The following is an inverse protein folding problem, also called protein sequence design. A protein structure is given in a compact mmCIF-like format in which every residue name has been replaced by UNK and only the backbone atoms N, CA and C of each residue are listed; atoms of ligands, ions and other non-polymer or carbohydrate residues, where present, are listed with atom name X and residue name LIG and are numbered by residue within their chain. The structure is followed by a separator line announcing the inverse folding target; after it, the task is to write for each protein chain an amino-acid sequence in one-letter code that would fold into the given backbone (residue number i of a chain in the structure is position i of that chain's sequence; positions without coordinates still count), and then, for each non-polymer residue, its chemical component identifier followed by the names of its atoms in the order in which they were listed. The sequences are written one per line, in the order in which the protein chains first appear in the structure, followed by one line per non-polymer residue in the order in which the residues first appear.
data_IF_277062032838
#
_entry.id   IF_277062032838
#
_cell.length_a   1.000
_cell.length_b   1.000
_cell.length_c   1.000
_cell.angle_alpha   90.00
_cell.angle_beta   90.00
_cell.angle_gamma   90.00
#
_symmetry.space_group_name_H-M   'P 1'
#
loop_
_entity.id
_entity.type
_entity.pdbx_description
1 polymer ?
#
# COMPACT_ATOMS: atom_id res chain seq x y z
N UNK A 1 -21.49 -30.89 -22.48
CA UNK A 1 -20.67 -30.75 -21.49
C UNK A 1 -19.75 -29.35 -21.14
N UNK A 2 -20.04 -28.19 -21.03
CA UNK A 2 -19.43 -26.81 -21.29
C UNK A 2 -17.96 -26.88 -20.76
N UNK A 3 -16.95 -26.96 -21.58
CA UNK A 3 -15.99 -26.65 -20.79
C UNK A 3 -15.66 -25.36 -20.13
N UNK A 4 -15.87 -25.54 -19.15
CA UNK A 4 -15.28 -24.27 -18.36
C UNK A 4 -13.77 -24.26 -18.56
N UNK A 5 -13.29 -22.84 -20.02
CA UNK A 5 -12.47 -22.58 -20.17
C UNK A 5 -11.66 -21.58 -19.17
N UNK A 6 -11.57 -21.81 -17.91
CA UNK A 6 -10.88 -20.95 -16.77
C UNK A 6 -10.42 -19.84 -17.71
N UNK A 7 -10.44 -18.96 -17.68
CA UNK A 7 -9.44 -17.41 -18.10
C UNK A 7 -8.31 -17.43 -17.69
N UNK A 8 -7.16 -17.32 -18.28
CA UNK A 8 -5.79 -17.66 -17.41
C UNK A 8 -5.79 -15.92 -16.51
N UNK A 9 -5.25 -16.17 -14.88
CA UNK A 9 -4.80 -15.46 -14.53
C UNK A 9 -4.88 -14.22 -14.97
N UNK A 10 -4.78 -13.01 -14.52
CA UNK A 10 -4.76 -11.65 -15.03
C UNK A 10 -3.14 -11.30 -14.50
N UNK A 11 -2.28 -10.77 -15.32
CA UNK A 11 -0.89 -10.38 -14.96
C UNK A 11 -0.61 -8.92 -14.77
N UNK A 12 -0.12 -8.52 -13.45
CA UNK A 12 0.00 -7.10 -13.28
C UNK A 12 1.33 -6.90 -13.56
N UNK A 13 1.74 -5.38 -13.52
CA UNK A 13 3.30 -4.54 -13.35
C UNK A 13 2.97 -3.57 -12.48
N UNK A 14 3.77 -3.84 -11.51
CA UNK A 14 4.23 -2.30 -10.18
C UNK A 14 5.51 -2.17 -10.79
N UNK A 15 5.42 -0.56 -10.62
CA UNK A 15 6.31 -0.05 -10.51
C UNK A 15 6.26 1.30 -9.72
N UNK A 16 7.06 0.58 -8.39
CA UNK A 16 7.37 2.22 -7.42
C UNK A 16 9.03 1.83 -6.62
N UNK A 17 9.53 2.56 -5.98
CA UNK A 17 10.57 1.75 -5.40
C UNK A 17 10.30 1.46 -4.12
N UNK A 18 10.69 0.52 -3.80
CA UNK A 18 10.98 0.18 -2.18
C UNK A 18 11.52 1.71 -1.29
N UNK A 19 11.12 1.78 0.19
CA UNK A 19 11.55 2.72 0.98
C UNK A 19 12.25 2.67 1.93
N UNK A 20 13.29 3.26 2.71
CA UNK A 20 13.70 2.79 4.15
C UNK A 20 12.64 4.10 4.43
N UNK A 21 11.77 3.91 5.95
CA UNK A 21 10.99 5.57 6.33
C UNK A 21 11.58 5.04 7.61
N UNK A 22 11.86 6.56 8.19
CA UNK A 22 12.48 6.82 9.70
C UNK A 22 10.76 7.28 10.04
N UNK A 23 10.46 6.92 11.32
CA UNK A 23 9.05 7.31 12.01
C UNK A 23 10.15 8.61 13.01
N UNK A 24 9.57 9.70 13.33
CA UNK A 24 10.45 9.90 14.42
C UNK A 24 9.03 11.06 14.79
N UNK A 25 8.97 11.08 16.26
CA UNK A 25 7.99 11.54 17.06
C UNK A 25 8.77 12.74 18.02
N UNK A 26 8.36 13.77 17.99
CA UNK A 26 9.11 14.73 18.93
C UNK A 26 10.60 14.89 18.81
N UNK A 27 11.49 14.39 17.85
CA UNK A 27 12.70 14.62 17.53
C UNK A 27 13.07 13.63 17.87
N UNK A 28 12.65 12.25 18.40
CA UNK A 28 13.09 10.82 18.63
C UNK A 28 12.66 9.99 17.65
N UNK A 29 13.43 9.03 17.02
CA UNK A 29 13.05 7.82 16.13
C UNK A 29 12.74 6.94 17.28
N UNK A 30 11.22 6.42 16.50
CA UNK A 30 10.22 5.43 17.12
C UNK A 30 10.57 4.35 16.25
N UNK A 31 10.22 4.25 15.43
CA UNK A 31 10.74 3.14 14.17
C UNK A 31 11.44 3.30 13.10
N UNK A 32 11.55 2.21 12.64
CA UNK A 32 12.51 2.28 11.26
C UNK A 32 11.49 1.37 10.39
N UNK A 33 11.18 1.34 9.36
CA UNK A 33 10.17 0.46 8.58
C UNK A 33 10.69 0.19 6.90
N UNK A 34 10.27 -0.59 6.41
CA UNK A 34 10.03 -0.94 5.30
C UNK A 34 8.85 0.13 4.57
N UNK A 35 9.20 1.01 3.62
CA UNK A 35 8.21 1.98 2.96
C UNK A 35 8.17 1.51 1.86
N UNK A 36 7.75 2.76 0.91
CA UNK A 36 7.18 2.82 -0.43
C UNK A 36 5.93 2.42 -0.60
N UNK A 37 5.21 3.29 -1.58
CA UNK A 37 3.92 2.61 -2.10
C UNK A 37 3.95 1.22 -2.71
N UNK A 38 4.78 0.92 -3.57
CA UNK A 38 5.31 -0.07 -3.80
C UNK A 38 4.76 -1.93 -2.82
N UNK A 39 5.71 -1.23 -1.74
CA UNK A 39 5.57 -2.31 -0.60
C UNK A 39 4.84 -2.32 0.18
N UNK A 40 3.28 -1.59 0.24
CA UNK A 40 1.94 -1.62 0.88
C UNK A 40 1.06 -2.25 0.12
N UNK A 41 1.50 -2.34 -1.71
CA UNK A 41 0.40 -2.31 -2.68
C UNK A 41 0.81 -4.26 -2.60
N UNK A 42 2.27 -4.54 -2.59
CA UNK A 42 2.46 -5.76 -2.98
C UNK A 42 1.86 -6.55 -1.47
N UNK A 43 2.19 -6.25 -0.39
CA UNK A 43 1.51 -6.39 0.77
C UNK A 43 -0.07 -6.85 0.25
N UNK A 44 -0.88 -5.98 0.03
CA UNK A 44 -2.26 -5.99 -0.05
C UNK A 44 -2.53 -7.41 -1.35
N UNK A 45 -1.76 -7.18 -2.74
CA UNK A 45 -2.02 -7.93 -4.26
C UNK A 45 -1.52 -9.37 -3.67
N UNK A 46 -0.36 -9.43 -2.85
CA UNK A 46 0.03 -10.98 -2.27
C UNK A 46 -1.19 -11.72 -1.68
N UNK A 47 -1.48 -10.66 -0.41
CA UNK A 47 -3.04 -11.10 0.48
C UNK A 47 -3.85 -11.46 -0.47
N UNK A 48 -4.47 -11.43 -1.69
CA UNK A 48 -4.73 -11.25 -2.53
C UNK A 48 -4.96 -12.46 -3.89
N UNK A 49 -3.44 -13.38 -3.83
CA UNK A 49 -2.82 -13.73 -4.46
C UNK A 49 -3.13 -13.29 -6.25
N UNK A 50 -2.99 -12.56 -6.16
CA UNK A 50 -3.11 -11.11 -7.71
C UNK A 50 -1.63 -11.80 -8.01
N UNK A 51 -1.02 -11.86 -9.13
CA UNK A 51 -0.43 -12.03 -9.80
C UNK A 51 0.53 -10.83 -10.36
N UNK A 52 1.36 -10.41 -10.12
CA UNK A 52 2.14 -9.51 -10.71
C UNK A 52 4.13 -9.56 -10.55
N UNK A 53 4.18 -8.60 -11.89
CA UNK A 53 5.72 -8.23 -11.72
C UNK A 53 5.85 -6.72 -10.93
N UNK A 54 7.09 -6.97 -10.34
CA UNK A 54 7.50 -5.71 -9.65
C UNK A 54 8.84 -5.13 -10.37
N UNK A 55 8.85 -4.06 -10.48
CA UNK A 55 10.48 -2.89 -10.29
C UNK A 55 10.37 -2.49 -9.96
N UNK A 56 11.27 -2.30 -8.79
CA UNK A 56 11.68 -1.10 -8.07
C UNK A 56 13.24 -1.05 -7.82
N UNK A 57 13.88 -0.20 -7.71
CA UNK A 57 15.35 0.16 -7.44
C UNK A 57 15.50 0.53 -6.19
N UNK A 58 16.75 -0.21 -5.70
CA UNK A 58 17.68 0.29 -4.39
C UNK A 58 18.79 0.33 -4.29
N UNK A 59 19.42 0.99 -3.05
CA UNK A 59 20.47 0.73 -2.82
C UNK A 59 21.27 -0.14 -2.55
N UNK A 60 22.75 -0.45 -2.61
CA UNK A 60 23.18 -1.60 -1.80
C UNK A 60 22.99 -1.37 -0.16
N UNK A 61 22.56 -0.44 0.14
CA UNK A 61 22.67 0.00 1.93
C UNK A 61 20.38 -0.93 2.25
N UNK A 62 20.19 -1.49 1.44
CA UNK A 62 18.74 -1.82 1.76
C UNK A 62 18.98 -3.45 2.25
N UNK A 63 18.12 -2.94 3.48
CA UNK A 63 18.34 -3.96 4.61
C UNK A 63 17.05 -5.07 4.58
N UNK A 64 16.33 -4.77 3.81
CA UNK A 64 14.78 -5.79 4.09
C UNK A 64 14.66 -7.08 3.25
N UNK A 65 13.89 -7.97 3.78
CA UNK A 65 13.90 -8.94 3.07
C UNK A 65 12.22 -8.59 2.55
N UNK A 66 11.67 -9.37 1.17
CA UNK A 66 10.56 -8.67 0.02
C UNK A 66 10.54 -10.04 -0.22
N UNK A 67 9.07 -10.14 -0.55
CA UNK A 67 8.69 -11.35 -1.70
C UNK A 67 8.95 -11.60 -2.27
N UNK A 68 9.34 -9.67 -3.83
CA UNK A 68 10.30 -9.87 -4.99
C UNK A 68 11.39 -9.09 -4.79
N UNK A 69 12.38 -9.56 -5.47
CA UNK A 69 13.72 -9.22 -4.94
C UNK A 69 13.95 -7.87 -5.79
N UNK A 70 13.98 -6.56 -5.25
CA UNK A 70 14.13 -4.87 -6.21
C UNK A 70 15.66 -5.64 -7.35
N UNK A 71 15.48 -4.27 -8.17
CA UNK A 71 16.69 -4.15 -8.95
C UNK A 71 18.18 -3.63 -7.59
N UNK A 72 18.97 -3.86 -7.49
CA UNK A 72 20.38 -3.16 -6.58
C UNK A 72 20.57 -2.57 -7.25
N UNK A 73 21.19 -0.77 -7.02
CA UNK A 73 21.80 -0.10 -8.10
C UNK A 73 23.19 0.34 -7.14
N UNK A 74 24.02 -0.19 -8.05
CA UNK A 74 25.26 0.05 -6.87
C UNK A 74 25.99 1.29 -6.88
N UNK A 75 25.58 2.50 -7.77
CA UNK A 75 25.83 3.67 -7.39
C UNK A 75 24.69 4.37 -6.76
N UNK A 76 23.70 3.85 -6.32
CA UNK A 76 22.40 4.70 -5.77
C UNK A 76 22.75 4.33 -3.68
N UNK A 77 21.68 5.29 -3.54
CA UNK A 77 21.54 4.65 -1.76
C UNK A 77 19.49 4.32 -2.09
N UNK A 78 19.30 3.58 -1.56
CA UNK A 78 17.73 3.65 -1.01
C UNK A 78 16.95 4.82 -0.31
N UNK A 79 16.20 4.92 -1.26
CA UNK A 79 15.32 6.00 -1.33
C UNK A 79 14.90 5.99 0.17
N UNK A 80 15.21 7.20 1.77
CA UNK A 80 15.05 7.18 2.42
C UNK A 80 14.04 8.59 2.79
N UNK A 81 12.52 8.14 3.58
CA UNK A 81 12.23 9.28 4.04
C UNK A 81 12.12 9.14 5.73
N UNK A 82 12.06 10.54 6.38
CA UNK A 82 11.93 10.85 7.93
C UNK A 82 10.40 11.17 7.35
N UNK A 83 9.49 11.02 8.57
CA UNK A 83 8.14 11.05 8.59
C UNK A 83 8.09 11.87 10.09
N UNK A 84 8.08 13.23 10.04
CA UNK A 84 7.78 13.83 11.85
C UNK A 84 6.38 13.71 12.06
N UNK A 85 6.27 13.65 13.28
CA UNK A 85 5.03 13.50 14.01
C UNK A 85 5.32 14.73 14.90
N UNK A 86 4.10 15.48 15.24
CA UNK A 86 4.75 16.40 16.58
C UNK A 86 2.95 15.94 17.49
N UNK A 87 3.67 16.04 18.48
CA UNK A 87 2.53 15.52 19.78
C UNK A 87 1.62 16.64 19.97
N UNK A 88 1.19 17.66 19.35
CA UNK A 88 0.47 18.68 19.14
C UNK A 88 -0.89 17.80 18.69
N UNK A 89 -1.50 17.94 19.57
CA UNK A 89 -3.35 17.90 18.68
C UNK A 89 -4.08 18.68 18.42
N UNK A 90 -3.50 18.89 16.51
CA UNK A 90 -4.76 19.73 16.19
C UNK A 90 -6.24 19.32 16.40
N UNK A 91 -6.90 20.07 16.46
CA UNK A 91 -8.86 19.90 17.46
C UNK A 91 -9.33 19.06 16.42
N UNK A 92 -9.23 18.57 15.63
CA UNK A 92 -9.54 17.69 14.81
C UNK A 92 -9.21 16.10 15.18
N UNK A 93 -7.87 16.09 15.59
CA UNK A 93 -7.58 14.68 16.01
C UNK A 93 -6.91 14.28 14.63
N UNK A 94 -6.77 14.51 13.57
CA UNK A 94 -5.23 14.46 12.28
C UNK A 94 -4.20 15.16 13.46
N UNK A 95 -2.79 14.08 13.17
CA UNK A 95 -1.86 14.07 13.30
C UNK A 95 -1.04 14.75 11.92
N UNK A 96 -1.12 15.91 11.33
CA UNK A 96 0.05 16.33 10.63
C UNK A 96 1.23 15.66 10.66
N UNK A 97 1.74 15.06 9.61
CA UNK A 97 3.03 14.74 9.27
C UNK A 97 3.82 15.75 8.89
N UNK A 98 4.76 16.22 8.93
CA UNK A 98 6.28 16.53 7.74
C UNK A 98 6.76 15.40 7.10
N UNK A 99 7.02 15.14 5.72
CA UNK A 99 7.75 13.77 5.24
C UNK A 99 8.65 14.78 4.30
N UNK A 100 9.83 14.37 4.59
CA UNK A 100 11.22 14.68 3.97
C UNK A 100 12.22 13.49 3.55
N UNK A 101 12.22 13.61 2.07
CA UNK A 101 13.01 12.55 1.35
C UNK A 101 14.86 13.09 1.56
N UNK A 102 15.02 12.11 2.79
CA UNK A 102 16.26 12.26 2.99
C UNK A 102 17.57 11.72 2.23
N UNK A 103 17.07 10.56 1.64
CA UNK A 103 17.68 9.93 0.40
C UNK A 103 16.99 9.41 -0.93
N UNK A 104 17.89 9.47 -2.21
CA UNK A 104 16.76 9.06 -2.94
C UNK A 104 17.58 7.54 -4.33
N UNK A 105 16.93 7.02 -4.44
CA UNK A 105 17.25 6.17 -5.11
C UNK A 105 17.29 6.27 -6.91
N UNK A 106 17.86 6.14 -8.04
CA UNK A 106 17.88 6.13 -9.43
C UNK A 106 16.12 6.04 -9.87
N UNK A 107 15.76 7.05 -10.84
CA UNK A 107 14.78 6.54 -11.01
C UNK A 107 14.18 5.33 -11.76
N UNK A 108 13.36 5.02 -11.91
CA UNK A 108 12.92 3.77 -13.21
C UNK A 108 12.66 4.53 -14.26
N UNK A 109 13.48 3.92 -15.04
CA UNK A 109 13.90 4.17 -16.65
C UNK A 109 12.89 3.39 -17.47
N UNK A 110 12.21 3.62 -18.69
CA UNK A 110 11.68 2.67 -19.59
C UNK A 110 12.42 1.35 -20.14
N UNK A 111 13.62 1.51 -19.86
CA UNK A 111 14.69 0.09 -20.43
C UNK A 111 14.75 -0.81 -18.89
N UNK A 112 13.77 -0.29 -17.90
CA UNK A 112 13.68 -1.20 -16.36
C UNK A 112 12.79 -2.33 -16.81
N UNK A 113 11.74 -1.91 -16.91
CA UNK A 113 9.85 -2.58 -17.38
C UNK A 113 10.66 -3.62 -18.44
N UNK A 114 10.18 -4.96 -18.29
CA UNK A 114 9.36 -6.21 -19.35
C UNK A 114 9.40 -5.57 -20.42
N UNK A 115 9.40 -6.19 -21.78
CA UNK A 115 9.07 -6.39 -22.67
C UNK A 115 7.83 -6.80 -22.85
N UNK A 116 7.21 -7.66 -21.56
CA UNK A 116 6.31 -8.35 -22.17
C UNK A 116 4.55 -7.62 -21.65
N UNK A 117 3.56 -7.83 -22.55
CA UNK A 117 3.14 -7.45 -21.86
C UNK A 117 2.17 -7.54 -20.74
N UNK A 118 1.07 -6.77 -20.40
CA UNK A 118 0.53 -7.28 -18.53
C UNK A 118 -0.70 -6.89 -19.16
N UNK A 119 -1.94 -7.20 -18.26
CA UNK A 119 -3.15 -7.27 -18.32
C UNK A 119 -3.42 -5.72 -17.69
N UNK A 120 -2.43 -5.06 -16.53
CA UNK A 120 -2.67 -4.22 -15.82
C UNK A 120 -1.20 -3.71 -15.30
N UNK A 121 -1.41 -2.19 -15.09
CA UNK A 121 -0.18 -1.44 -14.92
C UNK A 121 -0.58 -0.79 -13.58
N UNK A 122 0.46 -0.85 -12.67
CA UNK A 122 0.28 0.39 -11.42
C UNK A 122 1.29 1.09 -11.14
N UNK A 123 1.16 2.26 -11.39
CA UNK A 123 2.74 3.33 -11.55
C UNK A 123 2.82 4.11 -10.00
N UNK A 124 3.29 3.96 -8.92
CA UNK A 124 2.81 4.23 -7.23
C UNK A 124 4.51 4.47 -7.06
N UNK A 125 5.04 5.74 -7.68
CA UNK A 125 6.45 5.82 -7.17
C UNK A 125 5.93 7.15 -6.02
N UNK A 126 6.93 7.34 -5.04
CA UNK A 126 6.75 8.18 -3.93
C UNK A 126 7.87 9.44 -3.45
N UNK A 127 9.39 8.71 -4.92
CA UNK A 127 10.40 9.63 -4.59
C UNK A 127 10.52 10.37 -5.58
N UNK A 128 9.72 10.17 -6.35
CA UNK A 128 10.12 10.96 -7.44
C UNK A 128 10.94 10.22 -9.01
N UNK A 129 10.40 8.58 -8.84
CA UNK A 129 11.55 7.56 -9.52
C UNK A 129 10.06 7.54 -10.85
N UNK A 130 9.01 7.53 -11.15
CA UNK A 130 8.08 7.38 -12.19
C UNK A 130 8.47 8.78 -13.10
N UNK A 131 8.95 8.60 -14.25
CA UNK A 131 9.26 9.40 -15.62
C UNK A 131 8.38 9.46 -16.30
N UNK A 132 8.20 10.82 -16.58
CA UNK A 132 6.44 10.80 -17.57
C UNK A 132 7.13 9.58 -18.72
N UNK A 133 8.18 9.09 -19.38
CA UNK A 133 8.98 8.87 -20.36
C UNK A 133 8.62 7.17 -19.88
N UNK A 134 8.47 6.68 -18.38
CA UNK A 134 8.05 5.10 -17.69
C UNK A 134 7.14 5.23 -17.76
N UNK A 135 5.69 6.10 -17.35
CA UNK A 135 4.38 5.97 -17.60
C UNK A 135 3.66 5.95 -19.03
N UNK A 136 4.62 6.27 -20.07
CA UNK A 136 4.69 6.85 -21.25
C UNK A 136 4.97 4.46 -21.69
N UNK A 137 5.64 3.92 -21.37
CA UNK A 137 5.66 3.18 -21.49
C UNK A 137 5.20 2.07 -20.89
N UNK A 138 4.66 2.50 -19.41
CA UNK A 138 3.80 1.31 -18.92
C UNK A 138 2.60 1.21 -19.87
N UNK A 139 1.60 2.77 -19.89
CA UNK A 139 0.76 2.68 -20.95
C UNK A 139 0.50 1.77 -22.19
N UNK A 140 2.23 1.63 -23.08
CA UNK A 140 1.92 1.06 -24.31
C UNK A 140 2.12 -0.56 -23.81
N UNK A 141 2.56 -0.84 -23.00
CA UNK A 141 2.86 -2.54 -22.01
C UNK A 141 1.62 -3.02 -21.36
N UNK A 142 0.49 -2.16 -20.45
CA UNK A 142 -0.21 -2.25 -19.74
C UNK A 142 -1.83 -1.93 -20.66
N UNK A 143 -2.46 -3.22 -20.03
CA UNK A 143 -3.90 -2.80 -21.07
C UNK A 143 -4.69 -1.43 -20.36
N UNK A 144 -4.30 -1.28 -19.16
CA UNK A 144 -4.82 -0.59 -17.93
C UNK A 144 -4.07 -0.14 -17.02
N UNK A 145 -3.53 1.10 -17.40
CA UNK A 145 -2.72 1.90 -15.88
C UNK A 145 -3.47 2.26 -14.82
N UNK A 146 -3.25 2.01 -13.58
CA UNK A 146 -4.09 2.41 -12.48
C UNK A 146 -2.27 3.91 -11.51
N UNK A 147 -2.86 4.67 -11.78
CA UNK A 147 -1.69 5.68 -11.42
C UNK A 147 -1.97 6.30 -9.78
N UNK A 148 -1.23 6.36 -9.02
CA UNK A 148 -1.57 7.74 -7.63
C UNK A 148 -0.54 8.49 -8.34
N UNK A 149 -1.61 9.66 -7.97
CA UNK A 149 -1.18 11.01 -8.18
C UNK A 149 0.49 11.48 -7.60
N UNK A 150 0.38 11.13 -6.21
CA UNK A 150 1.85 11.20 -5.82
C UNK A 150 2.91 11.04 -6.22
N UNK A 151 2.43 10.19 -7.51
CA UNK A 151 3.78 9.84 -8.55
C UNK A 151 4.26 10.84 -9.59
N UNK A 152 3.53 11.51 -9.39
CA UNK A 152 3.42 12.89 -10.82
C UNK A 152 3.28 13.95 -10.02
N UNK A 153 2.90 14.18 -9.11
CA UNK A 153 2.83 15.60 -8.57
C UNK A 153 3.92 15.95 -7.52
N UNK A 154 4.33 15.19 -6.65
CA UNK A 154 5.38 15.53 -5.55
C UNK A 154 6.93 16.08 -6.12
N UNK A 155 6.80 16.96 -5.58
CA UNK A 155 8.57 17.62 -6.17
C UNK A 155 8.98 17.80 -4.28
N UNK A 156 10.38 18.08 -4.23
CA UNK A 156 10.96 17.80 -3.38
C UNK A 156 12.12 19.23 -2.93
N UNK A 157 12.25 19.45 -2.13
CA UNK A 157 12.76 21.00 -1.52
C UNK A 157 14.35 20.65 -1.42
N UNK A 158 14.96 21.19 -2.19
CA UNK A 158 17.02 21.23 -2.59
C UNK A 158 17.40 21.14 -1.11
N UNK A 159 16.94 22.17 -0.44
CA UNK A 159 17.40 22.40 1.04
C UNK A 159 17.16 21.52 2.19
N UNK A 160 16.13 21.20 1.95
CA UNK A 160 15.74 19.91 3.34
C UNK A 160 15.07 19.03 2.73
N UNK A 161 14.47 18.59 1.51
CA UNK A 161 14.09 17.59 1.52
C UNK A 161 12.50 17.22 1.78
N UNK A 162 12.06 18.52 1.59
CA UNK A 162 10.75 18.63 2.16
C UNK A 162 10.06 18.24 1.21
N UNK A 163 8.76 17.62 0.96
CA UNK A 163 7.79 17.07 0.15
C UNK A 163 6.95 18.34 -0.52
N UNK A 164 7.23 18.62 -1.38
CA UNK A 164 5.66 19.65 -1.74
C UNK A 164 4.75 19.27 -2.88
N UNK A 165 4.15 19.58 -2.85
CA UNK A 165 2.87 19.26 -4.54
C UNK A 165 2.75 20.15 -4.64
N UNK A 166 2.98 19.91 -6.58
CA UNK A 166 2.89 20.76 -7.55
C UNK A 166 1.52 20.63 -8.57
N UNK A 167 1.16 21.68 -9.09
CA UNK A 167 -0.29 21.19 -10.11
C UNK A 167 0.04 20.21 -10.87
N UNK A 168 -0.57 19.43 -11.23
CA UNK A 168 -0.85 18.07 -12.51
C UNK A 168 -0.77 18.73 -13.50
N UNK A 169 -1.05 19.43 -14.08
CA UNK A 169 -0.96 20.42 -15.35
C UNK A 169 0.96 21.35 -15.79
N UNK A 170 1.16 21.15 -14.28
CA UNK A 170 2.87 21.50 -14.60
C UNK A 170 3.76 19.82 -14.31
N UNK A 171 3.03 18.79 -13.95
CA UNK A 171 4.20 17.54 -14.06
C UNK A 171 4.77 16.97 -15.42
N UNK A 172 4.27 17.60 -16.41
CA UNK A 172 4.55 16.67 -17.83
C UNK A 172 4.05 15.76 -18.51
N UNK A 173 3.28 15.15 -17.00
CA UNK A 173 2.27 13.81 -17.60
C UNK A 173 0.82 14.17 -18.04
N UNK A 174 0.23 15.31 -18.22
CA UNK A 174 -1.16 15.85 -18.11
C UNK A 174 -2.08 15.06 -19.24
N UNK A 175 -1.00 15.13 -20.55
CA UNK A 175 -1.20 14.70 -22.12
C UNK A 175 -1.33 12.93 -22.00
N UNK A 176 -0.71 12.39 -20.73
CA UNK A 176 -1.34 10.89 -20.64
C UNK A 176 -2.42 10.26 -20.22
N UNK A 177 -2.91 11.50 -19.49
CA UNK A 177 -4.43 10.92 -18.49
C UNK A 177 -5.42 10.26 -19.43
N UNK A 178 -5.85 10.76 -20.83
CA UNK A 178 -6.52 10.38 -21.47
C UNK A 178 -6.55 8.87 -21.92
N UNK A 179 -5.47 8.21 -21.29
CA UNK A 179 -4.71 6.89 -21.40
C UNK A 179 -5.10 6.03 -20.63
N UNK A 180 -4.91 6.79 -19.07
CA UNK A 180 -4.62 6.07 -18.09
C UNK A 180 -6.50 5.39 -17.39
N UNK A 181 -6.61 4.72 -16.91
CA UNK A 181 -7.72 3.75 -16.35
C UNK A 181 -8.23 4.59 -15.69
N UNK A 182 -6.84 4.83 -14.35
CA UNK A 182 -8.10 5.34 -12.96
C UNK A 182 -6.46 5.87 -12.19
N UNK A 183 -6.84 7.39 -12.49
CA UNK A 183 -6.37 8.09 -11.27
C UNK A 183 -6.88 7.97 -9.75
N UNK A 184 -5.52 7.78 -9.13
CA UNK A 184 -5.51 7.86 -7.24
C UNK A 184 -5.54 9.26 -6.78
N UNK A 185 -6.18 9.69 -5.85
CA UNK A 185 -5.83 10.71 -5.15
C UNK A 185 -6.12 11.13 -3.53
N UNK A 186 -5.39 11.73 -3.11
CA UNK A 186 -6.42 12.03 -1.34
C UNK A 186 -6.66 13.63 -1.11
N UNK A 187 -8.01 13.52 -0.48
CA UNK A 187 -8.07 14.73 -0.20
C UNK A 187 -7.43 15.92 -0.57
N UNK A 188 -6.02 16.22 0.24
CA UNK A 188 -5.16 17.06 0.35
C UNK A 188 -4.75 17.10 -1.42
N UNK A 189 -4.41 15.97 -1.93
CA UNK A 189 -3.62 15.94 -3.27
C UNK A 189 -4.79 16.66 -4.71
N UNK A 190 -5.99 16.03 -4.35
CA UNK A 190 -7.03 16.39 -5.35
C UNK A 190 -7.20 17.94 -5.35
N UNK A 191 -6.57 18.94 -4.60
CA UNK A 191 -6.38 20.10 -4.45
C UNK A 191 -5.86 20.73 -5.82
N UNK A 192 -4.85 20.08 -5.99
CA UNK A 192 -3.59 20.33 -6.79
C UNK A 192 -4.03 19.50 -8.61
N UNK A 193 -5.66 19.36 -8.81
CA UNK A 193 -5.79 19.80 -9.40
C UNK A 193 -7.00 20.31 -10.52
N UNK A 194 -7.44 19.89 -11.52
CA UNK A 194 -8.99 20.85 -11.82
C UNK A 194 -9.65 19.31 -11.97
N UNK A 195 -10.49 18.76 -11.07
CA UNK A 195 -11.02 17.46 -11.09
C UNK A 195 -11.93 17.41 -11.59
N UNK A 196 -12.99 18.51 -12.00
CA UNK A 196 -13.83 18.11 -13.62
C UNK A 196 -13.39 18.40 -14.75
N UNK A 197 -11.69 19.00 -14.72
CA UNK A 197 -11.79 18.54 -16.15
C UNK A 197 -10.90 17.15 -16.18
N UNK A 198 -10.31 16.75 -14.95
CA UNK A 198 -9.02 15.47 -15.30
C UNK A 198 -10.68 14.08 -15.37
N UNK A 199 -11.59 14.43 -14.66
CA UNK A 199 -12.59 13.37 -14.70
C UNK A 199 -13.51 13.01 -16.32
N UNK A 200 -13.06 13.90 -16.96
CA UNK A 200 -13.13 13.78 -18.29
C UNK A 200 -12.28 13.32 -19.20
N UNK A 201 -11.27 12.73 -18.64
CA UNK A 201 -10.07 12.32 -19.08
C UNK A 201 -9.79 11.06 -18.54
N UNK A 202 -9.61 10.59 -17.30
CA UNK A 202 -9.76 9.30 -16.98
C UNK A 202 -10.79 9.00 -15.59
N UNK A 203 -11.09 7.76 -14.93
CA UNK A 203 -11.59 7.85 -13.45
C UNK A 203 -10.78 8.19 -12.67
N UNK A 204 -11.38 9.14 -11.92
CA UNK A 204 -10.82 9.17 -10.99
C UNK A 204 -11.17 9.07 -9.22
N UNK A 205 -10.11 8.22 -8.37
CA UNK A 205 -10.57 8.16 -7.00
C UNK A 205 -9.75 8.93 -5.77
N UNK A 206 -10.76 9.68 -4.73
CA UNK A 206 -10.11 10.35 -4.63
C UNK A 206 -11.06 9.64 -2.59
N UNK A 207 -9.55 9.14 -1.83
CA UNK A 207 -9.90 8.84 -0.76
C UNK A 207 -9.71 10.13 0.33
N UNK A 208 -11.07 10.05 1.06
CA UNK A 208 -10.98 10.89 2.31
C UNK A 208 -10.79 10.26 3.95
N UNK A 209 -9.83 9.90 4.23
CA UNK A 209 -9.15 8.87 5.61
C UNK A 209 -10.69 8.60 6.10
N UNK A 210 -11.25 9.11 7.25
CA UNK A 210 -11.90 8.67 8.11
C UNK A 210 -13.61 8.42 7.17
N UNK A 211 -13.79 9.21 6.00
CA UNK A 211 -15.10 9.55 5.16
C UNK A 211 -15.19 8.36 4.20
N UNK A 212 -14.33 7.96 3.92
CA UNK A 212 -14.11 6.87 3.54
C UNK A 212 -13.56 6.98 1.76
N UNK A 213 -14.33 6.84 0.62
CA UNK A 213 -13.43 7.61 -0.84
C UNK A 213 -14.95 7.79 -1.95
N UNK A 214 -15.04 8.63 -2.94
CA UNK A 214 -15.36 8.56 -3.68
C UNK A 214 -14.77 8.46 -4.84
N UNK A 215 -15.72 7.94 -6.02
CA UNK A 215 -15.06 7.64 -7.49
C UNK A 215 -15.69 8.56 -8.40
N UNK A 216 -14.82 8.95 -9.19
CA UNK A 216 -15.36 9.88 -10.02
C UNK A 216 -15.19 9.72 -11.59
N UNK A 217 -16.34 9.57 -12.52
CA UNK A 217 -16.15 9.68 -14.19
C UNK A 217 -16.80 10.12 -14.35
N UNK A 218 -16.87 10.41 -15.90
CA UNK A 218 -17.29 11.53 -17.05
C UNK A 218 -18.59 11.94 -16.54
N UNK A 219 -19.74 10.78 -16.56
CA UNK A 219 -20.84 11.40 -16.78
C UNK A 219 -21.19 11.02 -14.66
N UNK A 220 -20.62 10.70 -14.16
CA UNK A 220 -21.08 10.31 -12.61
C UNK A 220 -20.22 10.16 -11.78
N UNK A 221 -20.51 9.94 -10.38
CA UNK A 221 -19.79 9.93 -9.13
C UNK A 221 -20.77 8.81 -7.88
N UNK A 222 -19.63 8.34 -7.30
CA UNK A 222 -20.05 7.09 -6.17
C UNK A 222 -18.92 7.28 -5.02
N UNK A 223 -19.91 7.59 -4.15
CA UNK A 223 -19.86 7.43 -2.50
C UNK A 223 -19.15 6.25 -1.82
N UNK A 224 -18.27 5.55 -1.44
CA UNK A 224 -18.32 4.32 -0.77
C UNK A 224 -17.54 4.57 1.05
N UNK A 225 -18.72 4.00 1.65
CA UNK A 225 -18.13 4.48 3.35
C UNK A 225 -17.17 3.41 3.90
N UNK A 226 -16.44 4.02 4.85
CA UNK A 226 -14.92 4.20 5.49
C UNK A 226 -15.54 2.62 6.27
N UNK A 227 -14.22 1.79 6.93
CA UNK A 227 -14.31 1.17 8.08
C UNK A 227 -13.69 1.71 9.15
N UNK A 228 -14.59 1.64 10.54
CA UNK A 228 -14.16 2.37 11.15
C UNK A 228 -13.15 1.77 12.17
N UNK A 229 -11.89 2.34 12.65
CA UNK A 229 -10.59 2.25 12.62
C UNK A 229 -9.58 2.83 13.69
N UNK A 230 -9.08 2.51 14.75
CA UNK A 230 -8.48 3.16 15.89
C UNK A 230 -6.74 3.52 14.67
N UNK A 231 -6.46 5.25 14.35
CA UNK A 231 -5.36 5.03 13.85
C UNK A 231 -4.00 5.06 14.74
N UNK A 232 -2.85 3.92 14.25
CA UNK A 232 -1.76 3.83 14.71
C UNK A 232 -0.93 4.64 13.93
N UNK A 233 -1.10 4.45 12.48
CA UNK A 233 -0.01 4.89 11.41
C UNK A 233 -0.77 5.46 10.24
N UNK A 234 -0.82 6.25 9.56
CA UNK A 234 -1.61 6.80 8.35
C UNK A 234 -0.67 6.43 7.56
N UNK A 235 0.73 5.97 7.55
CA UNK A 235 1.39 5.68 6.48
C UNK A 235 1.09 4.36 5.70
N UNK A 236 0.94 4.57 4.38
CA UNK A 236 0.97 3.41 3.35
C UNK A 236 -1.09 3.15 3.56
N UNK A 237 -2.05 3.61 3.87
CA UNK A 237 -3.37 3.54 3.81
C UNK A 237 -3.68 3.80 2.66
N UNK A 238 -3.27 4.89 1.94
CA UNK A 238 -3.94 4.90 0.57
C UNK A 238 -2.84 4.12 -0.44
N UNK A 239 -2.14 3.40 -0.62
CA UNK A 239 -1.21 2.53 -0.90
C UNK A 239 -1.87 0.82 -0.86
N UNK A 240 -2.48 0.78 0.07
CA UNK A 240 -3.07 -0.44 0.84
C UNK A 240 -4.36 -0.28 0.10
N UNK A 241 -5.29 1.07 0.30
CA UNK A 241 -6.39 1.30 -0.63
C UNK A 241 -6.53 1.17 -2.10
N UNK A 242 -5.28 1.32 -2.85
CA UNK A 242 -5.11 1.33 -3.97
C UNK A 242 -4.47 -0.37 -4.58
N UNK A 243 -3.86 -0.67 -3.28
CA UNK A 243 -4.01 -2.45 -4.19
C UNK A 243 -5.50 -2.96 -3.53
N UNK A 244 -5.81 -3.01 -2.82
CA UNK A 244 -7.13 -3.76 -2.24
C UNK A 244 -8.18 -3.32 -4.18
N UNK A 245 -8.18 -1.90 -4.18
CA UNK A 245 -9.39 -1.38 -5.20
C UNK A 245 -8.78 -1.74 -6.62
N UNK A 246 -7.80 -2.12 -7.14
CA UNK A 246 -6.92 -2.86 -8.38
C UNK A 246 -7.19 -4.33 -8.03
N UNK A 247 -6.95 -4.85 -7.03
CA UNK A 247 -7.01 -6.44 -6.63
C UNK A 247 -8.77 -6.92 -7.24
N UNK A 248 -9.78 -5.62 -6.57
CA UNK A 248 -11.03 -6.00 -7.01
C UNK A 248 -11.48 -5.91 -7.85
N UNK A 249 -10.94 -4.63 -8.70
CA UNK A 249 -11.23 -4.79 -10.08
C UNK A 249 -10.85 -5.92 -10.72
N UNK A 250 -9.61 -6.33 -10.91
CA UNK A 250 -8.99 -7.49 -11.57
C UNK A 250 -9.57 -8.83 -11.38
N UNK A 251 -10.05 -8.87 -10.30
CA UNK A 251 -10.79 -9.66 -9.83
C UNK A 251 -12.31 -10.03 -10.67
N UNK A 252 -12.93 -8.65 -10.92
CA UNK A 252 -14.03 -8.67 -11.98
C UNK A 252 -14.94 -7.79 -10.74
N UNK A 253 -14.96 -7.31 -9.49
CA UNK A 253 -15.80 -6.77 -8.87
C UNK A 253 -16.57 -5.35 -9.87
N UNK A 254 -17.59 -4.83 -9.32
CA UNK A 254 -18.30 -3.39 -10.04
C UNK A 254 -17.30 -2.44 -9.15
N UNK A 255 -16.60 -1.28 -10.32
CA UNK A 255 -15.80 -0.30 -9.11
C UNK A 255 -16.42 0.24 -7.62
N UNK A 256 -17.43 -0.08 -7.49
CA UNK A 256 -18.02 0.56 -5.49
C UNK A 256 -17.95 -0.53 -4.96
N UNK A 257 -17.77 -1.98 -5.50
CA UNK A 257 -16.92 -3.09 -4.29
C UNK A 257 -15.71 -2.95 -4.56
N UNK A 258 -14.96 -2.92 -5.61
CA UNK A 258 -13.58 -2.74 -5.27
C UNK A 258 -12.98 -1.46 -4.72
N UNK A 259 -13.81 -0.51 -4.84
CA UNK A 259 -13.47 0.85 -4.11
C UNK A 259 -13.95 0.32 -2.82
N UNK A 260 -15.00 -0.12 -2.10
CA UNK A 260 -15.00 -0.66 -0.95
C UNK A 260 -14.10 -1.71 -0.04
N UNK A 261 -13.25 -3.06 -1.07
CA UNK A 261 -12.19 -3.45 -0.91
C UNK A 261 -10.98 -2.68 -0.52
N UNK A 262 -10.93 -1.87 -1.44
CA UNK A 262 -9.92 -0.93 -1.27
C UNK A 262 -10.07 0.25 0.06
N UNK A 263 -11.36 0.35 0.60
CA UNK A 263 -11.33 1.20 2.02
C UNK A 263 -11.24 0.27 3.21
N UNK A 264 -11.48 -1.03 3.01
CA UNK A 264 -10.84 -2.20 3.79
C UNK A 264 -9.59 -2.29 3.96
N UNK A 265 -8.79 -2.83 3.12
CA UNK A 265 -7.48 -2.43 3.17
C UNK A 265 -6.71 -1.17 3.55
N UNK A 266 -7.10 -0.10 3.43
CA UNK A 266 -6.75 0.90 3.88
C UNK A 266 -7.01 0.98 5.11
N UNK A 267 -8.16 0.85 5.68
CA UNK A 267 -8.54 0.08 7.40
C UNK A 267 -7.74 -0.22 8.11
N UNK A 268 -6.97 -1.47 7.66
CA UNK A 268 -6.28 -2.33 8.29
C UNK A 268 -5.15 -1.68 8.25
N UNK A 269 -4.40 -1.23 7.25
CA UNK A 269 -2.97 -0.49 7.17
C UNK A 269 -2.67 0.13 8.41
N UNK A 270 -3.76 1.49 8.11
CA UNK A 270 -3.54 2.29 9.59
C UNK A 270 -3.81 2.25 11.01
N UNK A 271 -4.09 0.60 11.39
CA UNK A 271 -4.43 -0.18 12.55
C UNK A 271 -2.61 -0.91 12.56
N UNK A 272 -2.02 -0.63 11.96
CA UNK A 272 -0.83 -0.85 12.24
C UNK A 272 0.68 -0.12 11.68
N UNK A 273 1.84 -0.57 12.52
CA UNK A 273 3.12 0.07 11.80
C UNK A 273 3.48 -0.65 10.90
N UNK A 274 3.85 0.26 9.76
CA UNK A 274 4.75 -0.11 8.51
C UNK A 274 3.65 -1.14 7.77
N UNK A 275 4.79 -2.07 6.92
CA UNK A 275 3.63 -2.82 5.73
C UNK A 275 2.63 -4.07 6.63
N UNK A 276 1.43 -3.72 6.53
CA UNK A 276 0.34 -4.71 7.09
C UNK A 276 0.81 -5.68 7.22
N UNK A 277 0.28 -6.74 8.07
CA UNK A 277 0.28 -8.16 8.13
C UNK A 277 -1.20 -8.49 8.28
N UNK A 278 -1.33 -9.56 7.66
CA UNK A 278 -3.02 -10.11 7.66
C UNK A 278 -2.82 -11.74 8.20
N UNK A 279 -4.07 -11.42 9.12
CA UNK A 279 -4.74 -13.14 9.25
C UNK A 279 -4.44 -13.91 8.03
N UNK A 280 -4.30 -15.26 8.16
CA UNK A 280 -4.19 -15.87 6.73
C UNK A 280 -5.77 -16.58 7.07
N UNK A 281 -6.50 -16.98 8.04
CA UNK A 281 -8.00 -16.80 8.42
C UNK A 281 -9.02 -16.40 7.60
N UNK A 282 -8.62 -14.78 8.19
CA UNK A 282 -9.34 -13.84 7.88
C UNK A 282 -8.72 -13.82 6.26
N UNK A 283 -7.97 -13.33 5.48
CA UNK A 283 -7.85 -13.60 4.11
C UNK A 283 -8.43 -14.08 3.04
N UNK A 284 -8.48 -15.58 4.04
CA UNK A 284 -9.71 -16.91 3.11
C UNK A 284 -10.69 -16.14 2.94
N UNK A 285 -11.16 -15.77 3.95
CA UNK A 285 -13.01 -15.66 4.01
C UNK A 285 -13.16 -14.40 2.97
N UNK A 286 -12.12 -13.45 2.82
CA UNK A 286 -12.10 -12.32 2.04
C UNK A 286 -12.41 -12.67 0.71
N UNK A 287 -11.20 -13.47 0.11
CA UNK A 287 -11.31 -14.17 -0.60
C UNK A 287 -12.09 -15.12 -1.30
N UNK A 288 -13.07 -15.76 -0.90
CA UNK A 288 -14.00 -16.36 -1.23
C UNK A 288 -15.25 -15.66 -1.52
N UNK A 289 -15.41 -14.92 -0.65
CA UNK A 289 -16.24 -13.59 -1.10
C UNK A 289 -16.23 -12.85 -1.87
N UNK A 290 -15.10 -12.57 -2.27
CA UNK A 290 -14.39 -11.77 -3.58
C UNK A 290 -14.97 -12.84 -4.64
N UNK A 291 -14.31 -14.32 -4.75
CA UNK A 291 -14.72 -14.93 -5.54
C UNK A 291 -16.41 -15.25 -5.65
N UNK A 292 -16.89 -15.50 -4.58
CA UNK A 292 -18.66 -15.58 -4.90
C UNK A 292 -19.30 -14.46 -5.59
N UNK A 293 -18.80 -13.24 -5.38
CA UNK A 293 -19.66 -12.11 -6.30
C UNK A 293 -19.03 -12.21 -7.70
N UNK A 294 -17.57 -12.42 -8.25
CA UNK A 294 -17.71 -12.76 -9.27
C UNK A 294 -18.16 -13.92 -10.18
N UNK A 295 -18.69 -14.95 -9.32
CA UNK A 295 -19.35 -15.81 -9.82
C UNK A 295 -21.13 -15.10 -10.47
N UNK A 296 -21.41 -14.51 -9.04
CA UNK A 296 -22.82 -14.06 -9.26
C UNK A 296 -22.87 -12.70 -10.38
N UNK A 297 -21.33 -11.87 -10.56
CA UNK A 297 -21.93 -10.55 -11.80
C UNK A 297 -21.61 -11.64 -13.34
N UNK A 298 -20.74 -12.91 -13.62
CA UNK A 298 -20.99 -13.73 -14.44
C UNK A 298 -21.94 -14.16 -15.31
N UNK A 299 -22.76 -14.18 -14.19
CA UNK A 299 -24.15 -15.03 -14.68
C UNK A 299 -25.32 -14.20 -14.72
N UNK A 300 -25.25 -12.66 -14.19
CA UNK A 300 -26.37 -11.87 -14.61
C UNK A 300 -26.59 -11.38 -15.74
N UNK A 301 -25.14 -10.84 -16.66
CA UNK A 301 -25.26 -10.31 -17.59
C UNK A 301 -23.88 -10.90 -18.75
N UNK A 302 -24.64 -11.71 -19.99
CA UNK A 302 -23.97 -11.77 -21.45
C UNK A 302 -23.95 -10.59 -21.70
N UNK A 303 -23.41 -9.36 -21.31
CA UNK A 303 -22.98 -8.57 -22.38
C UNK A 303 -21.47 -8.44 -22.39
N UNK A 304 -20.53 -8.42 -23.64
CA UNK A 304 -19.23 -8.84 -24.25
C UNK A 304 -18.30 -6.98 -24.20
N UNK A 305 -19.07 -6.25 -23.27
CA UNK A 305 -18.03 -4.91 -22.95
C UNK A 305 -17.59 -5.15 -21.83
N UNK A 306 -16.52 -5.18 -21.34
CA UNK A 306 -15.01 -5.54 -20.29
C UNK A 306 -15.08 -3.86 -19.92
N UNK A 307 -16.24 -2.95 -19.86
CA UNK A 307 -16.35 -1.64 -19.40
C UNK A 307 -16.53 -1.76 -17.49
N UNK A 308 -16.10 -1.24 -16.56
CA UNK A 308 -16.33 -1.02 -15.57
C UNK A 308 -17.65 -0.53 -15.02
N UNK A 309 -17.89 -1.64 -13.97
CA UNK A 309 -19.68 -1.23 -13.84
C UNK A 309 -19.61 -0.25 -12.85
N UNK A 310 -19.80 1.06 -12.96
CA UNK A 310 -20.00 2.05 -11.73
C UNK A 310 -21.32 2.22 -10.69
N UNK A 311 -22.12 1.11 -10.82
CA UNK A 311 -23.43 0.72 -10.08
C UNK A 311 -23.04 0.30 -9.18
N UNK A 312 -23.48 0.36 -7.72
CA UNK A 312 -23.46 -0.50 -6.54
C UNK A 312 -24.70 -1.51 -6.82
N UNK A 313 -24.15 -3.12 -7.36
CA UNK A 313 -25.34 -3.86 -7.19
C UNK A 313 -26.08 -4.71 -5.73
N UNK A 314 -26.75 -5.26 -6.33
CA UNK A 314 -27.65 -6.02 -5.37
C UNK A 314 -26.39 -7.25 -4.26
N UNK A 315 -26.68 -6.97 -3.39
CA UNK A 315 -25.50 -7.44 -1.99
C UNK A 315 -24.71 -6.61 -1.62
N UNK A 316 -24.22 -5.46 -1.98
CA UNK A 316 -22.94 -4.41 -1.46
C UNK A 316 -23.40 -4.24 -0.17
N UNK A 317 -24.29 -4.13 0.25
CA UNK A 317 -24.66 -3.98 2.08
C UNK A 317 -24.11 -5.50 2.18
N UNK A 318 -24.45 -6.25 1.74
CA UNK A 318 -24.07 -7.69 2.47
C UNK A 318 -22.66 -8.20 2.72
N UNK A 319 -22.08 -7.22 1.15
CA UNK A 319 -20.44 -7.12 1.37
C UNK A 319 -19.65 -6.48 1.94
N UNK A 320 -20.47 -4.85 2.07
CA UNK A 320 -19.96 -4.30 3.60
C UNK A 320 -20.04 -5.08 4.86
N UNK A 321 -21.34 -5.52 5.31
CA UNK A 321 -21.11 -6.22 6.44
C UNK A 321 -20.04 -7.31 6.57
N UNK A 322 -20.13 -7.95 5.55
CA UNK A 322 -19.03 -9.40 5.47
C UNK A 322 -17.41 -8.63 5.98
N UNK A 323 -17.13 -7.81 5.19
CA UNK A 323 -15.69 -7.38 5.61
C UNK A 323 -15.83 -6.89 6.70
N UNK A 324 -16.64 -5.76 7.16
CA UNK A 324 -17.01 -4.99 8.49
C UNK A 324 -16.00 -6.50 9.56
N UNK A 325 -17.34 -7.43 9.39
CA UNK A 325 -17.25 -8.86 10.29
C UNK A 325 -15.59 -9.72 10.32
N UNK A 326 -15.03 -9.86 9.04
CA UNK A 326 -13.82 -10.15 8.66
C UNK A 326 -12.73 -9.42 9.76
N UNK A 327 -12.65 -7.84 9.31
CA UNK A 327 -11.47 -6.84 10.44
C UNK A 327 -11.85 -7.42 11.73
N UNK A 328 -12.80 -7.77 12.27
CA UNK A 328 -12.97 -7.96 13.83
C UNK A 328 -12.25 -9.14 14.15
N UNK A 329 -11.81 -10.14 13.05
CA UNK A 329 -11.54 -11.67 13.04
C UNK A 329 -9.31 -11.04 13.53
N UNK A 330 -9.17 -9.96 12.64
CA UNK A 330 -8.17 -9.45 12.11
C UNK A 330 -7.36 -8.79 13.65
N UNK A 331 -8.69 -8.23 14.73
CA UNK A 331 -8.94 -7.54 15.85
C UNK A 331 -8.12 -8.11 16.88
N UNK A 332 -8.82 -9.37 16.68
CA UNK A 332 -8.41 -10.45 17.70
C UNK A 332 -7.37 -10.83 17.85
N UNK A 333 -6.41 -10.88 19.06
CA UNK A 333 -5.70 -11.66 19.61
C UNK A 333 -5.88 -12.77 19.67
N UNK A 334 -4.98 -13.83 19.11
CA UNK A 334 -4.92 -15.34 18.98
C UNK A 334 -4.82 -15.45 21.12
N UNK A 335 -6.31 -15.96 21.21
CA UNK A 335 -5.79 -16.83 22.71
C UNK A 335 -5.73 -18.33 22.42
N UNK A 336 -4.12 -18.28 22.65
CA UNK A 336 -4.56 -19.86 22.05
C UNK A 336 -4.87 -20.70 23.22
N UNK A 337 -6.18 -21.23 22.66
CA UNK A 337 -7.20 -22.49 23.33
C UNK A 337 -5.96 -23.45 23.54
N UNK A 338 -5.39 -23.48 24.78
CA UNK A 338 -5.06 -24.83 25.43
C UNK A 338 -6.34 -25.59 25.46
N UNK A 339 -6.38 -26.39 24.59
CA UNK A 339 -7.34 -27.68 24.95
C UNK A 339 -6.32 -28.31 26.00
N UNK A 340 -6.48 -28.54 27.55
CA UNK A 340 -6.12 -29.31 28.25
C UNK A 340 -7.23 -30.38 28.10
N UNK A 341 -6.29 -31.11 27.89
CA UNK A 341 -6.76 -32.97 27.57
C UNK A 341 -6.00 -33.47 29.24
N UNK A 342 -6.41 -33.49 30.12
CA UNK A 342 -6.22 -34.33 31.30
C UNK A 342 -6.64 -35.37 30.92
N UNK A 343 -5.94 -36.59 30.38
CA UNK A 343 -5.84 -38.12 30.32
C UNK A 343 -4.54 -38.63 31.27
N UNK A 344 -5.04 -38.70 32.43
CA UNK A 344 -4.73 -39.75 33.20
C UNK A 344 -4.16 -41.06 33.31
N UNK A 345 -2.90 -41.28 33.15
CA UNK A 345 -2.59 -42.78 32.77
C UNK A 345 -1.20 -42.49 33.51
N UNK A 346 -0.95 -44.36 34.28
CA UNK A 346 0.14 -44.52 35.07
C UNK A 346 1.35 -45.26 34.56
N UNK A 347 2.42 -44.26 34.49
CA UNK A 347 4.14 -45.15 34.82
C UNK A 347 4.31 -46.10 33.67
N UNK A 348 5.45 -45.35 33.26
CA UNK A 348 6.98 -45.56 33.55
C UNK A 348 8.04 -45.00 32.71
N UNK A 349 9.28 -44.97 33.54
CA UNK A 349 10.32 -43.98 33.07
C UNK A 349 10.97 -44.67 31.65
N UNK A 350 11.05 -43.62 30.80
CA UNK A 350 12.55 -43.85 30.32
C UNK A 350 13.25 -42.46 29.73
N UNK A 351 14.12 -42.41 29.63
CA UNK A 351 15.27 -41.22 29.24
C UNK A 351 15.07 -40.87 28.05
N UNK A 352 15.35 -39.16 27.77
CA UNK A 352 16.61 -38.98 26.65
C UNK A 352 16.03 -38.01 25.79
N UNK A 353 16.29 -36.62 25.39
CA UNK A 353 16.65 -35.93 24.57
C UNK A 353 15.86 -34.84 24.16
N UNK A 354 16.83 -33.90 24.96
CA UNK A 354 16.46 -32.15 24.95
C UNK A 354 16.32 -31.73 23.08
N UNK A 355 15.61 -31.54 22.37
CA UNK A 355 15.91 -30.51 21.20
C UNK A 355 15.89 -29.32 21.56
N UNK A 356 16.24 -28.05 21.94
CA UNK A 356 16.68 -26.67 22.22
C UNK A 356 16.07 -26.36 20.48
N UNK A 357 15.01 -25.67 20.80
CA UNK A 357 14.07 -24.44 20.17
C UNK A 357 14.55 -22.95 20.09
N UNK A 358 15.35 -22.81 19.76
CA UNK A 358 16.30 -20.96 19.87
C UNK A 358 15.43 -19.82 19.61
N UNK A 359 14.62 -19.39 20.44
CA UNK A 359 13.90 -17.69 20.45
C UNK A 359 14.75 -16.97 20.11
N UNK A 360 15.03 -16.47 18.79
CA UNK A 360 15.75 -15.34 18.45
C UNK A 360 14.87 -13.76 19.30
N UNK A 361 15.50 -13.41 20.18
CA UNK A 361 14.88 -12.20 20.63
C UNK A 361 16.09 -10.94 19.99
N UNK A 362 15.67 -10.33 19.55
CA UNK A 362 16.20 -8.89 19.07
C UNK A 362 17.33 -8.25 20.55
N UNK A 363 18.48 -8.39 20.35
CA UNK A 363 19.27 -7.69 20.92
C UNK A 363 19.18 -6.52 21.39
N UNK A 364 18.77 -5.60 22.38
CA UNK A 364 19.23 -4.07 22.41
C UNK A 364 20.19 -4.09 22.76
N UNK A 365 20.93 -2.82 21.98
CA UNK A 365 22.53 -2.68 22.07
C UNK A 365 22.47 -1.40 23.16
N UNK A 366 22.29 -1.88 24.33
CA UNK A 366 22.93 -0.65 24.89
C UNK A 366 24.64 0.20 24.98
N UNK A 367 24.54 1.19 24.39
CA UNK A 367 25.87 1.95 24.37
C UNK A 367 26.15 2.91 25.78
N UNK A 368 27.08 2.04 26.17
CA UNK A 368 27.72 2.86 27.44
C UNK A 368 28.67 3.82 27.24
N UNK A 369 27.97 4.97 27.31
CA UNK A 369 28.70 6.43 27.50
C UNK A 369 29.59 6.43 28.34
N UNK A 370 31.05 6.84 27.75
CA UNK A 370 32.27 7.03 28.63
C UNK A 370 32.45 8.36 28.68
N UNK A 371 31.67 9.21 30.17
CA UNK A 371 32.69 10.14 30.79
C UNK A 371 34.12 10.33 30.58
N UNK A 372 34.30 11.72 29.68
CA UNK A 372 35.83 11.86 30.12
C UNK A 372 35.75 13.09 30.75
N UNK A 373 36.94 13.11 32.08
CA UNK A 373 36.60 14.02 32.97
C UNK A 373 37.31 15.60 32.34
N UNK A 374 36.01 17.13 32.22
CA UNK A 374 36.91 17.97 31.64
C UNK A 374 37.66 18.77 32.82
N UNK A 375 38.51 18.98 32.04
CA UNK A 375 39.99 19.75 32.88
C UNK A 375 39.22 21.54 33.06
N UNK A 376 39.17 21.90 33.86
CA UNK A 376 38.89 23.63 34.15
C UNK A 376 40.58 23.86 33.77
N UNK A 377 41.11 25.22 33.45
CA UNK A 377 41.95 26.26 33.17
C UNK A 377 41.08 27.03 33.80
N UNK A 378 41.81 27.30 35.06
CA UNK A 378 41.57 28.95 35.43
C UNK A 378 42.70 29.86 35.00
N UNK A 379 41.96 30.75 34.35
CA UNK A 379 42.96 31.82 34.27
C UNK A 379 42.32 33.04 35.33
N UNK A 380 43.02 33.99 35.95
CA UNK A 380 43.26 35.00 36.64
C UNK A 380 44.26 35.91 36.30
N UNK A 381 44.62 37.18 36.55
CA UNK A 381 43.69 38.19 36.42
C UNK A 381 43.75 38.89 34.66
#
# INVERSE_FOLDING_TARGET
MVSDKKCPPRRGLVAGNYCHDVLIRDGVVVAETLGGAASFISSVLDAQSISYNLVSKVGLDFAYSTNLDPIVVSGSRTTLFHAHFDSGIDGDGHRDRVLKRVGVCDPIWPSDLPESRFDFGMAVGVGGEILPATLEKMIEICDTVFVDIQALIRAFDDVDGSVKLVDLKESGVFHLLPRIGFLKASGEEVLFMDLEEVRKLCCVVVTNGKQGCKVYWKDGEVEVGPFPTNQIDPTGAGDSFLGGFVSGLVQGLPVPEAALLGNFFGSLAVGQIGVPKFDLRFLQRVKDEVQSRKVQCSCCERNDNNEPKFLKLAGYEQFYALLGAAKLIQSCPVQECRWGLSISSPGSAEQGILSQCTQHQPKLLTSSVYEEPIQTHDRKP
#
